data_IF_889644959747
#
_entry.id   IF_889644959747
#
_cell.length_a   1.000
_cell.length_b   1.000
_cell.length_c   1.000
_cell.angle_alpha   90.00
_cell.angle_beta   90.00
_cell.angle_gamma   90.00
#
_symmetry.space_group_name_H-M   'P 1'
#
loop_
_entity.id
_entity.type
_entity.pdbx_description
1 polymer ?
#
# COMPACT_ATOMS: atom_id res chain seq x y z
N UNK A 1 10.55 28.29 -7.38
CA UNK A 1 10.04 27.70 -5.96
C UNK A 1 10.80 27.29 -5.32
N UNK A 2 11.36 27.40 -4.48
CA UNK A 2 12.49 26.59 -3.15
C UNK A 2 11.81 25.03 -2.57
N UNK A 3 12.38 24.24 -2.30
CA UNK A 3 11.72 23.20 -1.54
C UNK A 3 12.56 23.57 0.08
N UNK A 4 11.83 23.85 0.87
CA UNK A 4 12.44 24.10 2.10
C UNK A 4 12.36 23.24 2.96
N UNK A 5 11.69 22.09 2.69
CA UNK A 5 11.78 20.86 3.59
C UNK A 5 12.99 20.08 3.09
N UNK A 6 14.06 19.57 3.93
CA UNK A 6 15.19 19.13 3.82
C UNK A 6 15.12 17.47 3.12
N UNK A 7 14.62 16.78 3.75
CA UNK A 7 13.52 15.51 3.81
C UNK A 7 13.53 15.51 2.43
N UNK A 8 12.67 16.32 1.89
CA UNK A 8 11.96 16.15 0.57
C UNK A 8 12.42 17.02 -0.90
N UNK A 9 13.65 17.59 -0.29
CA UNK A 9 14.69 18.32 -1.59
C UNK A 9 15.56 16.91 -1.42
N UNK A 10 16.00 16.50 -0.31
CA UNK A 10 17.17 15.15 -0.77
C UNK A 10 16.59 14.34 -1.34
N UNK A 11 15.24 13.63 -1.30
CA UNK A 11 14.16 12.76 -1.94
C UNK A 11 14.16 12.65 -3.07
N UNK A 12 13.58 14.06 -3.80
CA UNK A 12 14.10 14.28 -5.10
C UNK A 12 14.89 14.74 -5.53
N UNK A 13 16.07 14.73 -5.06
CA UNK A 13 17.54 14.24 -5.69
C UNK A 13 18.19 12.88 -5.99
N UNK A 14 17.06 11.87 -4.95
CA UNK A 14 17.84 10.67 -5.24
C UNK A 14 17.15 10.46 -6.41
N UNK A 15 16.34 10.98 -6.99
CA UNK A 15 15.74 10.96 -8.39
C UNK A 15 16.58 11.20 -9.59
N UNK A 16 17.65 11.77 -9.08
CA UNK A 16 18.10 13.11 -10.77
C UNK A 16 19.41 11.83 -11.09
N UNK A 17 19.42 11.69 -12.60
CA UNK A 17 20.12 10.84 -12.68
C UNK A 17 21.14 12.21 -14.03
N UNK A 18 22.64 12.01 -13.82
CA UNK A 18 23.55 12.11 -14.68
C UNK A 18 23.81 11.84 -16.07
N UNK A 19 23.50 12.19 -17.75
CA UNK A 19 23.94 11.47 -18.56
C UNK A 19 25.24 11.63 -18.76
N UNK A 20 25.86 10.68 -18.81
CA UNK A 20 27.41 10.59 -19.43
C UNK A 20 27.65 11.29 -20.11
N UNK A 21 27.29 10.68 -21.48
CA UNK A 21 27.15 10.86 -22.90
C UNK A 21 27.12 12.63 -23.10
N UNK A 22 25.33 13.23 -22.58
CA UNK A 22 25.31 14.58 -22.49
C UNK A 22 26.20 15.37 -21.88
N UNK A 23 26.57 15.27 -20.65
CA UNK A 23 26.79 16.23 -19.58
C UNK A 23 25.71 16.37 -18.96
N UNK A 24 24.44 16.28 -18.98
CA UNK A 24 23.10 16.66 -18.31
C UNK A 24 22.47 16.08 -17.57
N UNK A 25 21.92 16.22 -16.40
CA UNK A 25 20.88 15.84 -15.61
C UNK A 25 19.66 15.94 -16.27
N UNK A 26 18.88 14.89 -15.76
CA UNK A 26 17.63 14.41 -15.94
C UNK A 26 17.08 13.40 -14.81
N UNK A 27 15.91 13.44 -14.94
CA UNK A 27 14.65 13.04 -13.91
C UNK A 27 14.74 11.29 -14.25
N UNK A 28 15.02 10.72 -13.49
CA UNK A 28 14.91 9.17 -13.59
C UNK A 28 13.22 8.56 -13.79
N UNK A 29 12.23 9.26 -13.18
CA UNK A 29 11.19 9.25 -13.24
C UNK A 29 10.69 9.87 -14.50
N UNK A 30 9.46 9.86 -14.59
CA UNK A 30 8.48 10.25 -15.68
C UNK A 30 7.92 11.65 -15.15
N UNK A 31 8.68 12.44 -14.40
CA UNK A 31 7.82 13.67 -14.03
C UNK A 31 6.95 14.94 -14.76
N UNK A 32 7.41 14.80 -15.89
CA UNK A 32 6.46 15.85 -17.11
C UNK A 32 5.20 15.08 -17.33
N UNK A 33 5.16 13.90 -17.27
CA UNK A 33 4.01 12.84 -16.88
C UNK A 33 3.21 13.26 -16.05
N UNK A 34 3.96 12.83 -14.79
CA UNK A 34 3.33 13.17 -13.53
C UNK A 34 2.98 14.41 -13.48
N UNK A 35 3.66 15.60 -14.13
CA UNK A 35 2.55 16.88 -13.66
C UNK A 35 1.68 17.51 -14.53
N UNK A 36 1.37 16.72 -15.73
CA UNK A 36 0.85 16.48 -16.80
C UNK A 36 -0.36 16.32 -15.80
N UNK A 37 -0.60 14.58 -15.15
CA UNK A 37 -1.63 14.45 -15.02
C UNK A 37 -2.08 14.50 -13.34
N UNK A 38 -1.31 15.66 -12.74
CA UNK A 38 -1.23 15.85 -11.44
C UNK A 38 -2.50 16.25 -10.85
N UNK A 39 -3.57 16.83 -11.38
CA UNK A 39 -4.85 17.21 -11.46
C UNK A 39 -5.81 16.11 -10.92
N UNK A 40 -5.43 15.20 -11.96
CA UNK A 40 -5.89 13.56 -12.34
C UNK A 40 -5.53 13.12 -10.67
N UNK A 41 -4.37 12.74 -10.86
CA UNK A 41 -3.73 12.26 -9.84
C UNK A 41 -4.40 12.49 -8.13
N UNK A 42 -4.32 13.81 -8.21
CA UNK A 42 -4.59 14.19 -7.12
C UNK A 42 -6.24 14.47 -6.69
N UNK A 43 -7.16 14.26 -7.79
CA UNK A 43 -8.22 14.60 -7.39
C UNK A 43 -8.66 12.90 -7.19
N UNK A 44 -10.38 12.70 -6.72
CA UNK A 44 -11.36 11.53 -7.01
C UNK A 44 -11.50 10.71 -8.19
N UNK A 45 -11.11 11.45 -8.74
CA UNK A 45 -11.46 10.73 -10.59
C UNK A 45 -10.66 9.27 -10.93
N UNK A 46 -9.48 9.50 -10.38
CA UNK A 46 -8.52 7.97 -10.20
C UNK A 46 -9.37 6.96 -9.39
N UNK A 47 -10.28 7.28 -8.08
CA UNK A 47 -10.89 6.74 -7.70
C UNK A 47 -12.05 5.83 -8.39
N UNK A 48 -11.80 5.11 -8.29
CA UNK A 48 -12.59 3.37 -9.06
C UNK A 48 -14.03 3.54 -8.10
N UNK A 49 -15.30 4.77 -8.37
CA UNK A 49 -16.13 4.31 -7.10
C UNK A 49 -16.18 2.99 -6.37
N UNK A 50 -15.73 2.88 -4.95
CA UNK A 50 -15.88 1.75 -4.38
C UNK A 50 -17.05 0.48 -4.67
N UNK A 51 -18.47 1.33 -5.34
CA UNK A 51 -19.15 0.39 -5.86
C UNK A 51 -18.75 -0.46 -7.04
N UNK A 52 -17.52 0.43 -7.73
CA UNK A 52 -16.98 -0.34 -9.25
C UNK A 52 -15.70 -1.50 -8.59
N UNK A 53 -15.47 -1.52 -7.94
CA UNK A 53 -14.03 -2.12 -7.10
C UNK A 53 -14.59 -3.11 -6.62
N UNK A 54 -14.21 -4.87 -6.79
CA UNK A 54 -14.41 -5.76 -6.21
C UNK A 54 -13.70 -5.49 -5.39
N UNK A 55 -14.07 -6.01 -3.86
CA UNK A 55 -12.94 -5.72 -2.60
C UNK A 55 -11.74 -6.79 -2.60
N UNK A 56 -10.62 -6.87 -2.65
CA UNK A 56 -9.98 -7.58 -1.86
C UNK A 56 -9.70 -8.25 -1.03
N UNK A 57 -9.79 -9.84 -0.94
CA UNK A 57 -10.49 -10.28 -0.09
C UNK A 57 -8.89 -10.87 0.78
N UNK A 58 -8.13 -10.89 0.53
CA UNK A 58 -7.17 -11.28 1.06
C UNK A 58 -6.73 -10.53 2.43
N UNK A 59 -5.86 -11.17 3.46
CA UNK A 59 -5.05 -10.25 4.24
C UNK A 59 -4.78 -9.05 3.94
N UNK A 60 -4.49 -7.92 4.51
CA UNK A 60 -4.24 -6.59 4.35
C UNK A 60 -3.65 -5.59 5.05
N UNK A 61 -2.41 -5.44 5.61
CA UNK A 61 -2.13 -4.78 6.32
C UNK A 61 -1.53 -3.32 5.78
N UNK A 62 -2.40 -2.21 6.79
CA UNK A 62 -1.78 -0.87 6.82
C UNK A 62 -0.97 -0.59 7.78
N UNK A 63 0.34 0.43 7.57
CA UNK A 63 1.45 0.77 8.87
C UNK A 63 0.97 1.92 8.77
N UNK A 64 0.73 2.94 9.69
CA UNK A 64 0.91 4.63 9.63
C UNK A 64 1.76 4.57 11.13
N UNK A 65 2.48 5.83 10.59
CA UNK A 65 3.76 6.70 11.25
C UNK A 65 2.48 7.59 12.41
N UNK A 66 2.62 7.14 13.55
CA UNK A 66 2.40 8.31 14.55
C UNK A 66 2.25 9.93 14.37
N UNK A 67 3.56 10.32 13.81
CA UNK A 67 3.50 11.35 13.43
C UNK A 67 2.77 11.71 12.08
N UNK A 68 1.99 11.07 11.05
CA UNK A 68 1.69 11.01 9.99
C UNK A 68 0.00 11.67 9.75
N UNK A 69 -0.07 12.66 8.96
CA UNK A 69 -1.47 12.84 8.95
C UNK A 69 -2.14 12.63 7.47
N UNK A 70 -1.24 11.23 7.27
CA UNK A 70 -1.65 11.00 5.77
C UNK A 70 -3.06 10.03 5.58
N UNK A 71 -3.32 9.33 6.60
CA UNK A 71 -4.25 8.47 6.89
C UNK A 71 -5.14 8.69 8.24
N UNK A 72 -6.52 9.49 7.93
CA UNK A 72 -7.46 9.86 8.98
C UNK A 72 -8.62 9.04 9.21
N UNK A 73 -9.58 8.81 10.12
CA UNK A 73 -10.53 8.28 11.11
C UNK A 73 -11.30 8.10 9.28
N UNK A 74 -11.53 9.06 8.59
CA UNK A 74 -12.29 9.07 7.68
C UNK A 74 -11.88 8.28 6.89
N UNK A 75 -10.62 7.82 6.44
CA UNK A 75 -10.74 7.02 5.56
C UNK A 75 -10.25 5.17 5.52
N UNK A 76 -10.53 4.91 6.92
CA UNK A 76 -11.07 3.87 7.09
C UNK A 76 -12.25 3.04 7.06
N UNK A 77 -13.21 3.70 6.52
CA UNK A 77 -15.03 3.02 5.99
C UNK A 77 -14.03 2.59 4.37
N UNK A 78 -13.27 3.61 3.34
CA UNK A 78 -13.20 3.49 2.09
C UNK A 78 -11.79 2.12 1.98
N UNK A 79 -11.09 2.26 3.10
CA UNK A 79 -10.46 0.73 2.81
C UNK A 79 -10.83 -0.27 3.36
N UNK A 80 -12.04 -0.28 4.02
CA UNK A 80 -12.70 -1.66 4.53
C UNK A 80 -13.36 -2.03 3.08
N UNK A 81 -13.84 -0.95 2.22
CA UNK A 81 -14.76 -1.06 0.81
C UNK A 81 -13.46 -1.38 0.08
N UNK A 82 -12.16 -1.61 -0.27
CA UNK A 82 -11.54 -1.74 -0.73
C UNK A 82 -10.85 -2.85 -0.54
N UNK A 83 -10.56 -3.37 0.74
CA UNK A 83 -10.05 -4.48 1.26
C UNK A 83 -10.50 -4.81 2.89
N UNK A 84 -11.63 -5.93 2.12
CA UNK A 84 -12.71 -6.25 3.51
C UNK A 84 -11.89 -7.09 4.58
N UNK A 85 -10.28 -7.67 4.44
CA UNK A 85 -9.88 -7.98 6.17
C UNK A 85 -8.01 -7.21 6.15
N UNK A 86 -9.08 -5.68 6.03
CA UNK A 86 -7.28 -5.34 6.72
C UNK A 86 -7.29 -5.25 8.36
N UNK A 87 -6.20 -5.07 8.68
CA UNK A 87 -5.32 -4.66 9.83
C UNK A 87 -4.75 -3.61 9.29
N UNK A 88 -4.88 -2.73 10.88
CA UNK A 88 -4.10 -1.02 10.78
C UNK A 88 -3.54 -1.36 12.32
N UNK A 89 -1.93 -1.14 11.95
CA UNK A 89 -1.13 -0.43 13.11
C UNK A 89 -0.64 0.50 13.17
N UNK A 90 -0.52 1.26 13.99
CA UNK A 90 0.17 2.63 14.40
C UNK A 90 1.30 2.36 14.80
N UNK A 91 2.65 3.19 14.42
CA UNK A 91 4.02 3.02 15.04
C UNK A 91 4.23 4.45 15.65
N UNK A 92 3.43 4.03 17.21
CA UNK A 92 3.58 6.02 17.66
C UNK A 92 4.44 6.85 17.27
N UNK A 93 6.09 6.62 17.42
CA UNK A 93 7.27 7.04 17.44
C UNK A 93 7.83 7.38 16.12
N UNK A 94 6.93 7.20 15.03
CA UNK A 94 7.62 7.46 14.03
C UNK A 94 7.19 8.65 12.70
N UNK A 95 8.46 8.92 12.65
CA UNK A 95 8.14 10.19 11.44
C UNK A 95 7.70 9.58 9.81
N UNK A 96 7.08 10.72 9.19
CA UNK A 96 6.07 10.64 7.82
C UNK A 96 6.39 9.11 7.41
N UNK A 97 8.36 8.81 6.90
CA UNK A 97 8.75 7.48 6.28
C UNK A 97 8.44 6.64 7.41
N UNK A 98 7.95 5.78 7.98
CA UNK A 98 8.23 4.87 9.03
C UNK A 98 9.23 3.75 8.64
N UNK A 99 9.47 3.12 7.51
CA UNK A 99 10.76 2.82 6.90
C UNK A 99 11.78 3.08 7.07
N UNK A 100 12.24 4.69 7.09
CA UNK A 100 13.58 5.64 7.26
C UNK A 100 13.29 5.75 9.09
N UNK A 101 12.46 6.27 9.51
CA UNK A 101 12.25 6.17 10.78
C UNK A 101 12.44 5.52 12.00
N UNK A 102 11.65 4.20 12.03
CA UNK A 102 11.26 3.30 12.73
C UNK A 102 11.67 1.89 11.95
N UNK A 103 12.77 1.78 11.23
CA UNK A 103 12.50 0.23 10.79
C UNK A 103 12.52 -1.05 11.54
N UNK A 104 12.96 -0.87 12.58
CA UNK A 104 12.90 -2.08 13.32
C UNK A 104 11.73 -2.49 13.58
N UNK A 105 10.86 -1.51 14.47
CA UNK A 105 9.35 -1.68 14.45
C UNK A 105 8.56 -2.20 13.90
N UNK A 106 8.98 -1.61 12.29
CA UNK A 106 8.29 -1.79 10.85
C UNK A 106 8.71 -3.06 10.69
N UNK A 107 9.56 -3.44 10.76
CA UNK A 107 10.09 -4.74 10.52
C UNK A 107 9.67 -5.88 11.22
N UNK A 108 9.46 -5.75 12.22
CA UNK A 108 8.68 -6.45 13.58
C UNK A 108 7.04 -6.89 13.20
N UNK A 109 6.80 -5.45 13.03
CA UNK A 109 5.12 -5.45 12.25
C UNK A 109 4.64 -6.64 11.13
N UNK A 110 5.70 -6.20 10.13
CA UNK A 110 5.71 -6.68 9.22
C UNK A 110 6.42 -8.71 8.91
N UNK A 111 6.99 -8.81 9.99
CA UNK A 111 7.60 -10.09 10.34
C UNK A 111 6.33 -10.97 10.62
N UNK A 112 5.40 -10.22 12.10
CA UNK A 112 4.13 -10.81 12.40
C UNK A 112 3.05 -10.82 11.46
N UNK A 113 3.10 -9.96 10.84
CA UNK A 113 1.43 -10.09 9.75
C UNK A 113 1.61 -11.66 8.79
N UNK A 114 2.79 -11.12 8.14
CA UNK A 114 3.33 -12.48 6.97
C UNK A 114 3.17 -13.80 7.66
N UNK A 115 4.00 -14.01 9.12
CA UNK A 115 3.76 -15.37 9.65
C UNK A 115 2.47 -15.63 9.94
N UNK A 116 1.16 -14.98 10.29
CA UNK A 116 -0.17 -15.24 10.78
C UNK A 116 -0.68 -15.33 9.29
N UNK A 117 -0.76 -14.37 8.37
CA UNK A 117 -1.16 -14.39 6.74
C UNK A 117 -0.86 -15.61 6.15
N UNK A 118 0.49 -16.35 6.66
CA UNK A 118 1.02 -17.25 5.86
C UNK A 118 -0.02 -18.33 6.39
N UNK A 119 -0.28 -18.63 7.88
CA UNK A 119 -1.04 -19.39 8.58
C UNK A 119 -2.82 -19.27 8.20
N UNK A 120 -3.16 -18.66 8.21
CA UNK A 120 -4.04 -18.18 7.73
C UNK A 120 -4.78 -18.52 6.07
N UNK A 121 -3.70 -18.62 5.33
CA UNK A 121 -4.11 -18.60 3.63
C UNK A 121 -4.11 -19.98 3.61
N UNK A 122 -3.20 -20.83 4.64
CA UNK A 122 -2.83 -22.12 4.14
C UNK A 122 -4.08 -22.92 4.97
N UNK A 123 -4.59 -22.72 6.06
CA UNK A 123 -6.12 -22.48 6.59
C UNK A 123 -7.28 -22.96 5.94
N UNK A 124 -7.46 -21.63 5.12
CA UNK A 124 -8.71 -21.19 4.05
C UNK A 124 -8.43 -22.21 2.87
N UNK A 125 -6.85 -22.93 2.54
CA UNK A 125 -6.79 -23.34 1.27
C UNK A 125 -7.20 -24.75 1.30
N UNK A 126 -7.07 -25.35 2.82
CA UNK A 126 -7.35 -26.41 3.26
C UNK A 126 -8.86 -26.74 3.52
N UNK A 127 -9.69 -25.74 4.05
CA UNK A 127 -10.93 -25.93 4.31
C UNK A 127 -11.46 -25.39 3.44
N UNK A 128 -11.32 -24.60 1.53
CA UNK A 128 -11.65 -25.22 0.52
C UNK A 128 -11.70 -26.14 0.15
N UNK A 129 -10.23 -27.02 0.33
CA UNK A 129 -10.37 -27.99 -0.01
C UNK A 129 -11.10 -29.18 0.56
N UNK A 130 -11.54 -29.26 1.94
CA UNK A 130 -12.41 -30.22 2.47
C UNK A 130 -14.03 -29.61 1.70
N UNK A 131 -14.15 -28.31 1.49
CA UNK A 131 -15.60 -28.07 1.51
C UNK A 131 -15.83 -28.46 -0.19
N UNK A 132 -15.23 -28.64 -0.97
CA UNK A 132 -15.35 -29.42 -1.96
C UNK A 132 -15.36 -30.68 -2.23
N UNK A 133 -14.68 -31.05 -1.51
CA UNK A 133 -14.62 -33.10 -0.61
C UNK A 133 -16.09 -33.40 -0.23
N UNK A 134 -16.75 -32.58 0.08
CA UNK A 134 -18.30 -32.92 0.88
C UNK A 134 -19.53 -32.10 -0.10
N UNK A 135 -19.58 -32.32 -1.36
CA UNK A 135 -20.64 -31.42 -1.75
C UNK A 135 -21.03 -32.82 -2.60
N UNK A 136 -22.04 -33.60 -1.89
CA UNK A 136 -22.90 -34.14 -2.40
C UNK A 136 -22.84 -34.61 -4.40
N UNK A 137 -22.50 -36.08 -4.96
CA UNK A 137 -22.61 -36.00 -6.22
C UNK A 137 -23.66 -36.03 -7.19
N UNK A 138 -24.38 -35.03 -7.65
CA UNK A 138 -25.44 -34.19 -8.30
C UNK A 138 -25.41 -34.61 -9.37
N UNK A 139 -25.25 -36.25 -9.79
CA UNK A 139 -24.97 -36.67 -11.16
C UNK A 139 -25.90 -38.09 -10.78
N UNK A 140 -26.87 -37.96 -10.88
CA UNK A 140 -28.14 -39.02 -11.34
C UNK A 140 -29.68 -38.53 -11.19
N UNK A 141 -29.72 -37.77 -12.19
CA UNK A 141 -31.58 -37.84 -12.56
C UNK A 141 -31.18 -37.81 -14.09
#
# INVERSE_FOLDING_TARGET
RTVVDPSIRQFALMNLRESPSEGRWHWAIGLESILRQFNVLGSDELGLAPEEVKPFEGPAYFVQAGGSNYLHEKHLATIGLYFSRFQLETIQEAGHWVHITNPADLQRALGNFLSESATAVAEMASSAAAAVSAMPNQQNQ
#
